data_IF_047792006388
#
_entry.id   IF_047792006388
#
_cell.length_a   1.000
_cell.length_b   1.000
_cell.length_c   1.000
_cell.angle_alpha   90.00
_cell.angle_beta   90.00
_cell.angle_gamma   90.00
#
_symmetry.space_group_name_H-M   'P 1'
#
loop_
_entity.id
_entity.type
_entity.pdbx_description
1 polymer ?
#
# COMPACT_ATOMS: atom_id res chain seq x y z
N UNK A 1 -14.51 -9.41 -4.73
CA UNK A 1 -12.95 -9.59 -3.97
C UNK A 1 -13.98 -9.28 -2.42
N UNK A 2 -14.32 -10.18 -1.46
CA UNK A 2 -14.78 -9.44 -0.18
C UNK A 2 -13.31 -9.16 0.66
N UNK A 3 -13.22 -7.66 1.08
CA UNK A 3 -11.49 -7.01 1.70
C UNK A 3 -11.56 -8.21 2.96
N UNK A 4 -11.08 -8.98 3.17
CA UNK A 4 -10.50 -9.97 4.17
C UNK A 4 -9.88 -9.64 5.28
N UNK A 5 -9.08 -8.10 5.59
CA UNK A 5 -8.54 -7.24 6.23
C UNK A 5 -9.69 -7.22 7.30
N UNK A 6 -10.91 -6.77 7.05
CA UNK A 6 -11.46 -6.18 8.62
C UNK A 6 -12.37 -7.53 8.95
N UNK A 7 -11.55 -8.23 10.13
CA UNK A 7 -12.34 -8.50 11.03
C UNK A 7 -13.35 -8.12 11.76
N UNK A 8 -14.72 -8.91 11.74
CA UNK A 8 -15.55 -8.69 12.66
C UNK A 8 -15.20 -9.49 14.06
N UNK A 9 -15.54 -8.19 14.82
CA UNK A 9 -15.28 -8.36 16.38
C UNK A 9 -16.59 -8.58 17.66
N UNK A 10 -17.43 -8.15 16.97
CA UNK A 10 -18.99 -7.97 17.46
C UNK A 10 -20.11 -7.47 16.50
N UNK A 11 -20.96 -7.80 16.82
CA UNK A 11 -22.40 -7.09 16.12
C UNK A 11 -22.63 -6.00 16.24
N UNK A 12 -23.91 -4.66 15.68
CA UNK A 12 -24.05 -3.69 15.45
C UNK A 12 -25.24 -3.99 16.81
N UNK A 13 -25.81 -2.76 17.57
CA UNK A 13 -26.47 -2.86 18.54
C UNK A 13 -28.03 -2.60 17.81
N UNK A 14 -28.95 -2.61 18.30
CA UNK A 14 -30.35 -2.53 17.85
C UNK A 14 -31.02 -0.53 18.82
N UNK A 15 -31.91 -0.54 18.48
CA UNK A 15 -31.96 0.92 18.82
C UNK A 15 -32.42 1.31 20.45
N UNK A 16 -32.72 0.35 20.84
CA UNK A 16 -33.43 0.04 22.26
C UNK A 16 -32.09 -0.58 23.38
N UNK A 17 -30.93 -1.38 22.47
CA UNK A 17 -30.19 -2.06 23.27
C UNK A 17 -29.01 -0.69 23.47
N UNK A 18 -28.93 0.34 22.41
CA UNK A 18 -27.50 0.99 22.25
C UNK A 18 -27.90 2.23 23.47
N UNK A 19 -29.21 2.27 23.72
CA UNK A 19 -29.29 3.43 24.88
C UNK A 19 -28.87 3.20 26.11
N UNK A 20 -28.90 1.95 26.25
CA UNK A 20 -28.09 1.62 27.88
C UNK A 20 -26.88 2.27 28.00
N UNK A 21 -26.73 2.43 29.40
CA UNK A 21 -25.07 2.26 29.73
C UNK A 21 -24.24 1.45 29.14
N UNK A 22 -24.72 0.24 29.39
CA UNK A 22 -24.01 -1.24 28.81
C UNK A 22 -23.56 -0.94 27.20
N UNK A 23 -24.44 -1.07 26.64
CA UNK A 23 -25.30 0.05 24.98
C UNK A 23 -23.90 0.65 24.58
N UNK A 24 -23.62 2.10 25.41
CA UNK A 24 -23.11 2.71 25.18
C UNK A 24 -21.19 2.75 25.55
N UNK A 25 -21.36 1.66 26.32
CA UNK A 25 -20.28 1.01 26.38
C UNK A 25 -19.72 0.03 25.32
N UNK A 26 -20.53 -0.87 24.60
CA UNK A 26 -20.20 -1.93 23.79
C UNK A 26 -19.78 -1.15 22.62
N UNK A 27 -20.56 -0.06 22.05
CA UNK A 27 -20.71 0.76 20.79
C UNK A 27 -19.34 1.10 20.93
N UNK A 28 -18.71 1.89 22.16
CA UNK A 28 -17.59 2.74 22.17
C UNK A 28 -15.96 1.34 22.05
N UNK A 29 -16.45 0.51 22.48
CA UNK A 29 -15.33 -0.36 22.29
C UNK A 29 -15.50 -1.08 20.98
N UNK A 30 -16.74 -0.93 20.25
CA UNK A 30 -16.73 -1.60 19.09
C UNK A 30 -16.04 -0.87 17.62
N UNK A 31 -16.63 0.47 18.28
CA UNK A 31 -16.56 1.54 17.16
C UNK A 31 -14.20 1.77 17.40
N UNK A 32 -13.74 1.56 18.86
CA UNK A 32 -12.66 1.65 18.97
C UNK A 32 -12.04 0.36 18.05
N UNK A 33 -11.82 -0.67 18.19
CA UNK A 33 -11.76 -2.03 17.24
C UNK A 33 -11.65 -1.78 15.68
N UNK A 34 -13.42 -0.95 15.26
CA UNK A 34 -13.25 -0.93 14.34
C UNK A 34 -12.26 0.07 13.65
N UNK A 35 -11.76 1.56 14.65
CA UNK A 35 -10.85 1.70 14.36
C UNK A 35 -9.44 1.53 13.96
N UNK A 36 -8.98 0.78 14.69
CA UNK A 36 -7.77 -0.12 14.72
C UNK A 36 -7.67 -0.45 13.26
N UNK A 37 -9.17 -1.41 13.16
CA UNK A 37 -9.19 -2.55 11.87
C UNK A 37 -9.46 -1.33 10.22
N UNK A 38 -9.70 -0.39 10.72
CA UNK A 38 -9.08 0.45 9.49
C UNK A 38 -7.83 1.10 9.01
N UNK A 39 -7.42 1.36 10.36
CA UNK A 39 -6.00 1.38 10.37
C UNK A 39 -5.07 0.24 9.93
N UNK A 40 -5.36 -0.86 10.46
CA UNK A 40 -4.59 -1.79 10.37
C UNK A 40 -4.42 -1.83 8.62
N UNK A 41 -6.18 -1.69 7.82
CA UNK A 41 -6.11 -2.04 6.28
C UNK A 41 -6.25 -1.02 5.80
N UNK A 42 -5.33 0.07 6.07
CA UNK A 42 -4.99 1.20 5.31
C UNK A 42 -3.74 1.03 4.40
N UNK A 43 -2.68 0.41 4.62
CA UNK A 43 -1.44 -0.28 4.05
C UNK A 43 -1.80 -1.20 2.86
N UNK A 44 -2.27 -1.97 3.04
CA UNK A 44 -3.10 -2.79 1.81
C UNK A 44 -3.54 -1.95 0.77
N UNK A 45 -4.89 -1.06 1.83
CA UNK A 45 -5.35 -0.24 0.68
C UNK A 45 -4.96 0.48 -0.12
N UNK A 46 -3.67 1.34 0.54
CA UNK A 46 -2.97 2.53 0.02
C UNK A 46 -2.15 1.61 -1.78
N UNK A 47 -1.40 0.42 -0.83
CA UNK A 47 -1.21 -0.30 -2.36
C UNK A 47 -1.89 -0.87 -3.32
N UNK A 48 -2.69 -0.70 -3.11
CA UNK A 48 -3.71 -1.57 -4.24
C UNK A 48 -4.30 -0.31 -5.06
N UNK A 49 -4.37 0.90 -4.12
CA UNK A 49 -4.71 2.28 -4.81
C UNK A 49 -3.75 2.77 -6.07
N UNK A 50 -2.48 2.82 -5.41
CA UNK A 50 -1.07 3.24 -6.04
C UNK A 50 -0.71 1.79 -7.29
N UNK A 51 -1.71 0.85 -7.52
CA UNK A 51 -1.40 0.06 -8.23
C UNK A 51 -2.50 0.60 -9.57
N UNK A 52 -3.93 1.32 -9.52
CA UNK A 52 -4.20 1.53 -9.95
C UNK A 52 -3.73 2.52 -10.86
N UNK A 53 -4.39 1.91 -12.51
CA UNK A 53 -3.95 2.81 -13.61
C UNK A 53 -4.46 4.70 -13.80
N UNK A 54 -2.88 5.37 -13.87
CA UNK A 54 -3.77 7.11 -13.38
C UNK A 54 -3.09 7.49 -14.70
N UNK A 55 -4.38 8.43 -15.20
CA UNK A 55 -4.55 9.17 -16.80
C UNK A 55 -3.45 9.59 -16.38
N UNK A 56 -3.27 10.59 -15.42
CA UNK A 56 -2.23 11.82 -15.46
C UNK A 56 -0.72 11.75 -15.92
N UNK A 57 -0.42 9.91 -15.80
CA UNK A 57 1.06 9.79 -16.33
C UNK A 57 1.13 9.87 -17.94
N UNK A 58 0.18 9.90 -18.31
CA UNK A 58 0.32 9.79 -19.56
C UNK A 58 0.96 10.52 -20.40
N UNK A 59 0.84 12.07 -19.97
CA UNK A 59 2.05 12.73 -20.73
C UNK A 59 3.40 12.40 -20.49
N UNK A 60 3.49 11.87 -19.17
CA UNK A 60 4.83 12.17 -18.40
C UNK A 60 5.81 11.29 -19.35
N UNK A 61 4.55 9.43 -20.05
CA UNK A 61 5.17 8.38 -20.42
C UNK A 61 5.15 9.27 -21.78
N UNK A 62 4.82 9.90 -22.41
CA UNK A 62 4.46 10.44 -23.83
C UNK A 62 5.86 11.12 -24.01
N UNK A 63 5.93 11.99 -22.84
CA UNK A 63 7.64 12.90 -22.76
C UNK A 63 8.88 11.79 -22.94
N UNK A 64 8.98 10.79 -21.84
CA UNK A 64 9.69 9.41 -21.86
C UNK A 64 9.99 9.32 -23.19
N UNK A 65 9.04 8.35 -23.43
CA UNK A 65 8.70 7.68 -24.78
C UNK A 65 9.31 8.58 -26.12
N UNK A 66 9.88 9.77 -26.05
CA UNK A 66 10.72 10.68 -26.87
C UNK A 66 12.01 10.32 -27.42
N UNK A 67 12.48 10.08 -25.88
CA UNK A 67 13.94 8.94 -25.44
C UNK A 67 14.04 7.76 -26.12
N UNK A 68 14.82 7.01 -27.06
CA UNK A 68 14.34 5.87 -28.11
C UNK A 68 14.92 4.66 -26.84
N UNK A 69 15.41 5.28 -26.22
CA UNK A 69 16.22 4.17 -24.86
C UNK A 69 15.51 3.64 -23.50
N UNK A 70 14.30 4.89 -23.48
CA UNK A 70 13.26 4.55 -22.73
C UNK A 70 11.99 4.07 -23.61
N UNK A 71 11.63 4.11 -24.44
CA UNK A 71 10.68 3.64 -25.57
C UNK A 71 11.26 2.16 -25.70
N UNK A 72 12.28 1.76 -26.07
CA UNK A 72 12.51 0.17 -25.74
C UNK A 72 12.48 -0.42 -24.22
N UNK A 73 13.07 0.08 -23.00
CA UNK A 73 12.71 -0.18 -22.25
C UNK A 73 11.12 -0.36 -21.25
N UNK A 74 10.48 0.59 -21.99
CA UNK A 74 8.68 0.63 -21.83
C UNK A 74 8.40 -0.80 -22.21
N UNK A 75 8.99 -0.92 -23.78
CA UNK A 75 8.64 -1.91 -24.57
C UNK A 75 8.66 -3.32 -24.33
N UNK A 76 9.80 -3.70 -23.38
CA UNK A 76 10.38 -4.45 -22.43
C UNK A 76 9.27 -4.50 -21.36
N UNK A 77 9.75 -4.06 -20.53
CA UNK A 77 9.00 -3.91 -18.81
C UNK A 77 8.07 -2.97 -18.54
N UNK A 78 7.17 -2.62 -19.28
CA UNK A 78 5.56 -2.04 -18.86
C UNK A 78 4.44 -3.24 -19.47
N UNK A 79 3.46 -3.21 -18.48
CA UNK A 79 2.46 -4.20 -18.10
C UNK A 79 1.44 -4.27 -19.70
N UNK A 80 1.59 -5.27 -19.85
CA UNK A 80 0.73 -5.07 -21.49
C UNK A 80 -0.80 -4.20 -21.29
N UNK A 81 -1.16 -3.90 -20.26
CA UNK A 81 -2.54 -2.43 -20.16
C UNK A 81 -1.86 -1.51 -20.09
N UNK A 82 -0.24 -1.02 -20.03
CA UNK A 82 0.51 -0.16 -20.27
C UNK A 82 0.85 0.20 -21.42
N UNK A 83 1.31 -0.33 -22.06
CA UNK A 83 1.76 -0.52 -23.58
C UNK A 83 0.61 -0.50 -24.31
N UNK A 84 -1.06 -0.90 -24.07
CA UNK A 84 -2.13 -0.49 -24.68
C UNK A 84 -2.66 0.38 -24.63
N UNK A 85 -2.50 1.11 -23.16
CA UNK A 85 -2.80 2.86 -22.80
C UNK A 85 -1.94 3.97 -22.71
N UNK A 86 -0.55 3.59 -22.90
CA UNK A 86 0.21 4.20 -22.00
C UNK A 86 0.10 5.18 -21.57
N UNK A 87 -0.41 4.49 -20.00
CA UNK A 87 -0.86 5.29 -18.87
C UNK A 87 -0.18 4.06 -17.89
N UNK A 88 0.38 4.47 -16.73
CA UNK A 88 0.63 3.49 -15.63
C UNK A 88 0.09 3.81 -14.05
N UNK A 89 0.26 2.97 -13.66
CA UNK A 89 -0.16 3.21 -12.44
C UNK A 89 1.29 4.09 -11.67
N UNK A 90 0.85 4.43 -10.22
CA UNK A 90 2.23 5.37 -9.64
C UNK A 90 3.19 4.24 -9.45
N UNK A 91 2.83 3.03 -9.00
CA UNK A 91 4.03 2.25 -9.02
C UNK A 91 4.54 1.69 -10.32
N UNK A 92 3.85 1.41 -10.89
CA UNK A 92 4.48 1.57 -12.44
C UNK A 92 5.38 2.21 -12.97
N UNK A 93 4.98 3.97 -12.75
CA UNK A 93 5.63 4.70 -13.15
C UNK A 93 6.69 4.84 -12.53
N UNK A 94 7.01 4.35 -10.91
CA UNK A 94 8.05 4.91 -9.89
C UNK A 94 8.81 3.67 -10.64
N UNK A 95 8.46 2.42 -10.93
CA UNK A 95 9.66 1.08 -11.23
C UNK A 95 10.25 1.68 -13.10
N UNK A 96 8.99 1.74 -13.79
CA UNK A 96 9.51 2.65 -15.17
C UNK A 96 10.78 3.29 -14.83
N UNK A 97 10.22 4.70 -14.27
CA UNK A 97 11.24 5.65 -14.07
C UNK A 97 12.51 5.75 -13.83
N UNK A 98 12.73 4.53 -12.55
CA UNK A 98 13.77 4.56 -11.35
C UNK A 98 14.74 3.08 -12.67
N UNK A 99 14.05 2.28 -13.02
CA UNK A 99 14.49 1.28 -13.96
C UNK A 99 14.73 1.26 -15.16
N UNK A 100 14.31 2.13 -15.77
CA UNK A 100 14.90 2.76 -17.00
C UNK A 100 16.23 3.49 -17.02
N UNK A 101 16.50 3.99 -16.03
CA UNK A 101 18.13 4.76 -15.76
C UNK A 101 18.70 3.84 -15.02
N UNK A 102 19.42 2.62 -15.12
CA UNK A 102 19.83 1.28 -14.53
C UNK A 102 19.81 0.37 -15.16
N UNK A 103 19.31 0.06 -16.32
CA UNK A 103 19.13 -1.82 -16.89
C UNK A 103 19.97 -1.52 -17.87
N UNK A 104 21.30 -0.50 -18.11
CA UNK A 104 22.25 -0.56 -19.19
C UNK A 104 23.76 -1.32 -18.57
N UNK A 105 24.20 -2.47 -19.70
CA UNK A 105 24.84 -3.52 -18.93
C UNK A 105 26.59 -3.46 -19.34
N UNK A 106 26.39 -3.00 -20.18
CA UNK A 106 27.94 -2.26 -20.77
C UNK A 106 29.40 -1.74 -19.34
N UNK A 107 29.13 -2.18 -18.48
CA UNK A 107 29.92 -0.96 -17.78
C UNK A 107 31.11 -0.90 -16.87
N UNK A 108 31.54 -1.95 -16.66
CA UNK A 108 33.00 -2.42 -16.39
C UNK A 108 34.26 -2.41 -17.09
N UNK A 109 33.92 -2.19 -18.50
CA UNK A 109 35.19 -2.02 -19.28
C UNK A 109 35.15 -0.69 -19.78
N UNK A 110 34.26 0.34 -19.52
CA UNK A 110 34.26 1.50 -20.04
C UNK A 110 34.55 2.53 -18.63
N UNK A 111 34.33 2.26 -17.66
CA UNK A 111 34.63 2.68 -16.21
C UNK A 111 36.36 3.15 -16.31
N UNK A 112 37.43 2.13 -16.45
CA UNK A 112 38.25 2.31 -16.47
C UNK A 112 38.87 3.37 -17.61
N UNK A 113 38.19 3.82 -18.53
CA UNK A 113 39.22 4.51 -19.62
C UNK A 113 38.87 6.32 -19.38
N UNK A 114 37.99 6.36 -18.58
CA UNK A 114 37.04 7.87 -18.61
C UNK A 114 37.97 9.31 -17.59
N UNK A 115 37.84 10.24 -18.60
CA UNK A 115 37.76 11.74 -17.71
C UNK A 115 36.92 12.77 -18.44
N UNK A 116 36.87 13.69 -17.65
CA UNK A 116 36.18 14.29 -17.79
C UNK A 116 34.36 14.47 -18.18
N UNK A 117 33.69 14.43 -19.26
CA UNK A 117 32.41 14.33 -19.43
C UNK A 117 32.04 12.50 -18.78
N UNK A 118 33.17 11.99 -19.68
CA UNK A 118 32.61 10.53 -18.91
C UNK A 118 32.56 10.16 -17.23
N UNK A 119 33.45 10.92 -16.42
CA UNK A 119 33.24 10.91 -14.97
C UNK A 119 31.66 11.53 -14.34
N UNK A 120 31.17 12.72 -14.86
CA UNK A 120 30.25 13.56 -15.14
C UNK A 120 28.79 12.20 -15.16
N UNK A 121 29.23 11.40 -16.25
CA UNK A 121 28.07 10.22 -15.97
C UNK A 121 28.45 9.30 -15.75
N UNK A 122 29.32 9.15 -14.79
CA UNK A 122 29.43 7.96 -13.84
C UNK A 122 29.00 8.60 -12.89
N UNK A 123 28.99 9.70 -12.31
CA UNK A 123 28.01 10.35 -11.16
C UNK A 123 26.95 10.31 -11.29
N UNK A 124 26.56 10.15 -12.76
CA UNK A 124 24.82 10.47 -13.04
C UNK A 124 24.64 8.94 -12.75
N UNK A 125 25.20 7.91 -13.03
CA UNK A 125 24.74 6.47 -12.92
C UNK A 125 25.12 6.28 -11.42
N UNK A 126 25.92 6.36 -11.00
CA UNK A 126 25.77 6.22 -9.08
C UNK A 126 24.73 6.85 -8.54
N UNK A 127 24.80 7.83 -8.71
CA UNK A 127 23.20 8.58 -8.19
C UNK A 127 21.83 7.63 -8.52
N UNK A 128 21.82 7.06 -9.99
CA UNK A 128 20.68 6.71 -10.36
C UNK A 128 20.79 5.13 -9.67
N UNK A 129 22.13 3.98 -9.40
CA UNK A 129 21.92 3.06 -8.75
C UNK A 129 21.72 3.45 -7.09
N UNK A 130 21.60 4.39 -6.61
CA UNK A 130 20.84 4.79 -5.53
C UNK A 130 20.01 5.24 -4.99
N UNK A 131 19.28 5.45 -6.67
CA UNK A 131 17.50 5.57 -6.62
C UNK A 131 17.28 4.46 -6.63
N UNK A 132 17.66 3.41 -7.40
CA UNK A 132 17.14 1.80 -7.60
C UNK A 132 16.94 1.35 -5.59
N UNK A 133 18.38 1.48 -4.96
CA UNK A 133 18.79 0.64 -3.84
C UNK A 133 17.05 1.31 -3.41
N UNK A 134 17.25 2.82 -2.85
CA UNK A 134 16.09 3.69 -2.05
C UNK A 134 14.82 3.25 -2.55
N UNK A 135 14.06 2.66 -4.20
CA UNK A 135 13.15 2.13 -4.28
C UNK A 135 12.91 0.82 -3.82
N UNK A 136 14.16 -0.17 -3.92
CA UNK A 136 13.52 -1.49 -3.31
C UNK A 136 13.95 -1.49 -1.60
N UNK A 137 14.59 -0.48 -0.67
CA UNK A 137 14.11 -0.11 0.33
C UNK A 137 12.65 0.29 0.72
N UNK A 138 12.06 1.49 -0.21
CA UNK A 138 10.89 1.62 -0.45
C UNK A 138 10.02 0.59 -0.50
N UNK A 139 9.99 -0.37 -1.17
CA UNK A 139 9.08 -1.40 -1.24
C UNK A 139 9.05 -2.24 -0.23
N UNK A 140 10.20 -2.53 0.53
CA UNK A 140 10.56 -3.61 1.77
C UNK A 140 9.77 -2.52 2.59
N UNK A 141 9.54 -1.54 3.09
CA UNK A 141 8.93 -0.46 3.69
C UNK A 141 7.24 -0.79 3.58
N UNK A 142 7.01 -0.67 2.59
CA UNK A 142 5.81 -0.65 2.31
C UNK A 142 4.77 -2.03 2.64
N UNK A 143 5.75 -3.68 1.98
CA UNK A 143 5.35 -4.81 2.18
C UNK A 143 5.54 -4.63 4.02
N UNK A 144 6.68 -4.60 4.24
CA UNK A 144 6.50 -4.43 5.80
C UNK A 144 5.43 -3.54 6.63
N UNK A 145 4.78 -2.76 6.18
CA UNK A 145 3.55 -1.98 6.80
C UNK A 145 2.30 -3.07 6.69
N UNK A 146 2.59 -3.69 5.52
CA UNK A 146 1.24 -4.26 5.16
C UNK A 146 1.03 -5.49 6.21
N UNK A 147 2.37 -6.31 6.27
CA UNK A 147 2.23 -7.14 7.67
C UNK A 147 2.26 -6.33 8.77
N UNK A 148 2.46 -5.65 9.18
CA UNK A 148 2.47 -4.89 10.76
C UNK A 148 0.81 -4.22 10.68
N UNK A 149 0.05 -3.85 9.77
CA UNK A 149 -1.20 -3.73 9.51
C UNK A 149 -2.01 -5.30 9.79
N UNK A 150 -2.08 -6.38 8.97
CA UNK A 150 -2.13 -7.72 9.27
C UNK A 150 -2.25 -7.83 10.80
N UNK A 151 -1.24 -8.12 11.64
CA UNK A 151 -0.62 -8.20 13.26
C UNK A 151 -1.48 -7.31 13.64
N UNK A 152 -1.23 -5.91 13.52
CA UNK A 152 -2.58 -4.61 14.54
C UNK A 152 -3.58 -5.35 14.24
N UNK A 153 -4.26 -5.62 12.99
CA UNK A 153 -5.76 -5.91 13.18
C UNK A 153 -6.02 -7.46 14.19
N UNK A 154 -4.69 -8.36 13.78
CA UNK A 154 -5.03 -9.47 14.78
C UNK A 154 -4.67 -9.42 16.19
N UNK A 155 -3.84 -8.64 16.02
CA UNK A 155 -4.42 -8.08 17.74
C UNK A 155 -5.28 -7.66 18.34
N UNK A 156 -5.78 -6.79 17.75
CA UNK A 156 -7.34 -5.74 18.35
C UNK A 156 -8.30 -6.78 17.82
N UNK A 157 -7.88 -7.96 17.30
CA UNK A 157 -9.46 -9.17 17.41
C UNK A 157 -9.07 -9.54 18.57
N UNK A 158 -7.75 -10.29 18.91
CA UNK A 158 -7.80 -11.03 19.58
C UNK A 158 -8.34 -10.31 21.24
N UNK A 159 -8.04 -8.96 21.42
CA UNK A 159 -8.69 -7.89 22.49
C UNK A 159 -9.78 -7.84 22.74
N UNK A 160 -10.56 -7.70 21.56
CA UNK A 160 -11.81 -6.90 21.68
C UNK A 160 -12.54 -8.11 21.49
N UNK A 161 -12.76 -9.22 20.86
CA UNK A 161 -13.56 -10.13 20.73
C UNK A 161 -14.26 -10.56 22.12
N UNK A 162 -13.35 -10.59 23.37
CA UNK A 162 -13.65 -11.10 24.46
C UNK A 162 -14.31 -10.07 25.18
N UNK A 163 -14.02 -8.95 25.11
CA UNK A 163 -14.76 -7.52 25.83
C UNK A 163 -16.31 -7.28 24.91
N UNK A 164 -16.17 -7.45 23.53
CA UNK A 164 -17.25 -7.26 22.81
C UNK A 164 -18.12 -8.40 23.08
N UNK A 165 -18.01 -9.59 23.15
CA UNK A 165 -18.60 -10.80 23.57
C UNK A 165 -19.32 -10.51 25.23
N UNK A 166 -18.42 -10.45 26.42
CA UNK A 166 -18.99 -10.49 27.59
C UNK A 166 -20.05 -8.79 27.66
N UNK A 167 -19.40 -7.90 27.09
CA UNK A 167 -21.05 -6.52 27.07
C UNK A 167 -21.96 -7.22 26.69
N UNK A 168 -21.91 -7.67 25.05
CA UNK A 168 -22.93 -8.59 25.00
C UNK A 168 -24.01 -8.90 25.70
N UNK A 169 -23.46 -10.12 26.30
CA UNK A 169 -23.86 -11.02 27.51
C UNK A 169 -24.80 -9.91 28.59
N UNK A 170 -24.00 -9.37 29.23
CA UNK A 170 -24.78 -8.36 29.91
C UNK A 170 -25.52 -7.41 29.55
N UNK A 171 -25.50 -6.80 28.21
CA UNK A 171 -26.84 -6.43 27.29
C UNK A 171 -28.18 -7.45 27.32
N UNK A 172 -28.19 -8.69 27.14
CA UNK A 172 -29.02 -9.57 26.66
C UNK A 172 -29.32 -9.75 28.02
N UNK A 173 -28.93 -10.10 28.58
CA UNK A 173 -29.46 -10.08 30.54
C UNK A 173 -30.09 -8.62 31.02
N UNK A 174 -29.88 -7.83 30.58
CA UNK A 174 -30.29 -6.61 31.38
C UNK A 174 -31.85 -6.21 30.61
N UNK A 175 -31.71 -6.65 28.87
CA UNK A 175 -32.94 -6.64 28.05
C UNK A 175 -34.22 -7.32 28.89
N UNK A 176 -33.64 -8.49 29.17
CA UNK A 176 -34.48 -9.77 29.80
C UNK A 176 -35.08 -9.66 31.34
N UNK A 177 -34.73 -8.47 31.64
CA UNK A 177 -34.98 -7.82 33.36
C UNK A 177 -35.58 -7.00 33.38
N UNK A 178 -36.03 -5.85 32.15
CA UNK A 178 -36.60 -4.63 31.89
C UNK A 178 -37.96 -4.88 31.09
N UNK A 179 -38.19 -6.36 30.26
CA UNK A 179 -39.26 -6.31 29.68
C UNK A 179 -40.16 -7.17 30.34
#
# INVERSE_FOLDING_TARGET
MKNTTKRSAGEQLKKGEARTATGQQYAGLLNQHQAIQSAAAYPQLAMIAASQANPQTRAVVKEALQTPSAAAYFAEQASPEAKRTATLSARELEFFEVGRRYANTDYLTDLQAMEGDNLLREAIRIQNLQNWLLFGIKQQLQESNIINGQQLGLSAAQEFRPLLQQKRQQISAGVSRNG
#
